data_IF_122574380638
#
_entry.id   IF_122574380638
#
_cell.length_a   1.000
_cell.length_b   1.000
_cell.length_c   1.000
_cell.angle_alpha   90.00
_cell.angle_beta   90.00
_cell.angle_gamma   90.00
#
_symmetry.space_group_name_H-M   'P 1'
#
loop_
_entity.id
_entity.type
_entity.pdbx_description
1 polymer ?
#
# COMPACT_ATOMS: atom_id res chain seq x y z
N UNK A 1 -6.40 -8.26 -22.91
CA UNK A 1 -7.39 -7.83 -22.04
C UNK A 1 -6.47 -7.30 -20.28
N UNK A 2 -7.07 -5.86 -19.60
CA UNK A 2 -6.31 -5.60 -18.50
C UNK A 2 -6.89 -6.39 -17.28
N UNK A 3 -6.38 -6.56 -16.31
CA UNK A 3 -6.68 -7.41 -15.16
C UNK A 3 -7.67 -6.43 -14.77
N UNK A 4 -8.30 -5.54 -14.80
CA UNK A 4 -9.52 -4.63 -14.44
C UNK A 4 -10.72 -5.27 -14.92
N UNK A 5 -10.60 -5.30 -16.70
CA UNK A 5 -11.08 -5.96 -17.65
C UNK A 5 -11.85 -6.91 -17.61
N UNK A 6 -11.24 -7.91 -16.91
CA UNK A 6 -10.92 -9.80 -16.47
C UNK A 6 -12.38 -9.46 -15.38
N UNK A 7 -11.80 -8.70 -14.32
CA UNK A 7 -12.58 -9.06 -13.58
C UNK A 7 -13.90 -8.26 -13.46
N UNK A 8 -14.32 -7.18 -14.19
CA UNK A 8 -15.64 -6.70 -14.69
C UNK A 8 -16.16 -7.91 -15.42
N UNK A 9 -15.63 -8.41 -16.65
CA UNK A 9 -16.22 -9.18 -17.42
C UNK A 9 -16.12 -10.29 -16.04
N UNK A 10 -15.86 -11.32 -15.51
CA UNK A 10 -16.11 -11.54 -14.69
C UNK A 10 -17.26 -11.61 -13.86
N UNK A 11 -17.29 -9.95 -13.21
CA UNK A 11 -18.93 -9.58 -12.64
C UNK A 11 -20.12 -9.69 -13.50
N UNK A 12 -20.07 -9.61 -14.68
CA UNK A 12 -20.84 -9.33 -15.57
C UNK A 12 -21.37 -10.56 -15.76
N UNK A 13 -20.97 -11.33 -16.07
CA UNK A 13 -20.75 -13.22 -16.55
C UNK A 13 -21.58 -13.55 -15.34
N UNK A 14 -21.30 -12.97 -14.00
CA UNK A 14 -22.15 -13.38 -12.75
C UNK A 14 -23.61 -13.07 -12.36
N UNK A 15 -23.82 -11.66 -13.27
CA UNK A 15 -24.42 -10.80 -12.91
C UNK A 15 -24.47 -10.63 -11.25
N UNK A 16 -23.03 -10.18 -10.82
CA UNK A 16 -22.88 -9.57 -9.22
C UNK A 16 -22.72 -8.08 -9.65
N UNK A 17 -23.11 -7.12 -8.74
CA UNK A 17 -22.78 -5.73 -8.43
C UNK A 17 -21.57 -5.33 -7.82
N UNK A 18 -21.14 -4.28 -8.35
CA UNK A 18 -19.84 -4.04 -7.24
C UNK A 18 -20.01 -4.24 -5.86
N UNK A 19 -21.16 -3.84 -5.33
CA UNK A 19 -21.42 -3.96 -4.01
C UNK A 19 -21.37 -5.44 -3.52
N UNK A 20 -21.67 -6.24 -4.00
CA UNK A 20 -21.80 -7.61 -3.50
C UNK A 20 -20.32 -7.93 -3.81
N UNK A 21 -19.62 -7.72 -4.67
CA UNK A 21 -18.19 -8.13 -4.86
C UNK A 21 -17.32 -7.70 -3.68
N UNK A 22 -17.05 -6.39 -3.73
CA UNK A 22 -16.90 -5.59 -2.88
C UNK A 22 -17.04 -6.28 -1.30
N UNK A 23 -17.74 -6.80 -1.18
CA UNK A 23 -18.21 -7.21 0.25
C UNK A 23 -18.06 -8.03 0.57
N UNK A 24 -18.23 -9.34 -0.32
CA UNK A 24 -17.64 -10.70 -0.19
C UNK A 24 -15.57 -10.61 -0.44
N UNK A 25 -15.45 -10.06 -1.60
CA UNK A 25 -13.99 -9.76 -0.74
C UNK A 25 -13.71 -8.58 0.08
N UNK A 26 -14.04 -8.41 0.63
CA UNK A 26 -13.96 -7.41 1.77
C UNK A 26 -12.89 -5.86 1.69
N UNK A 27 -13.86 -5.49 0.29
CA UNK A 27 -12.94 -4.39 -0.29
C UNK A 27 -14.13 -3.13 -0.21
N UNK A 28 -13.90 -2.06 -0.38
CA UNK A 28 -14.92 -0.71 -0.36
C UNK A 28 -15.48 -0.73 -1.87
N UNK A 29 -16.28 -0.41 -1.87
CA UNK A 29 -16.54 0.04 -3.09
C UNK A 29 -15.89 0.21 -4.57
N UNK A 30 -15.74 1.53 -3.94
CA UNK A 30 -14.45 2.78 -4.38
C UNK A 30 -13.28 1.92 -4.87
N UNK A 31 -12.63 0.97 -3.96
CA UNK A 31 -11.66 0.14 -4.65
C UNK A 31 -11.59 -0.31 -5.46
N UNK A 32 -12.97 -1.40 -5.74
CA UNK A 32 -12.99 -2.33 -6.77
C UNK A 32 -13.33 -1.85 -8.02
N UNK A 33 -14.17 -0.61 -7.75
CA UNK A 33 -14.36 0.29 -8.74
C UNK A 33 -13.22 0.58 -9.22
N UNK A 34 -12.43 1.12 -8.34
CA UNK A 34 -11.09 1.88 -8.97
C UNK A 34 -10.19 0.64 -10.08
N UNK A 35 -9.89 -0.43 -9.41
CA UNK A 35 -9.66 -1.39 -10.03
C UNK A 35 -10.10 -2.45 -11.14
N UNK A 36 -11.64 -2.22 -11.14
CA UNK A 36 -12.21 -2.73 -12.62
C UNK A 36 -11.90 -1.14 -13.77
N UNK A 37 -11.62 -0.38 -13.41
CA UNK A 37 -11.54 0.86 -14.46
C UNK A 37 -10.18 1.04 -14.90
N UNK A 38 -9.38 0.08 -13.88
CA UNK A 38 -7.64 0.50 -14.03
C UNK A 38 -7.48 1.75 -13.64
N UNK A 39 -7.93 2.70 -13.02
CA UNK A 39 -7.31 3.57 -12.72
C UNK A 39 -6.05 3.29 -11.15
N UNK A 40 -6.46 2.01 -10.80
CA UNK A 40 -5.93 1.06 -9.67
C UNK A 40 -5.28 0.33 -10.53
N UNK A 41 -3.43 -0.16 -10.43
CA UNK A 41 -3.30 -0.56 -11.58
C UNK A 41 -2.55 -1.97 -11.42
N UNK A 42 -2.07 -1.77 -9.98
CA UNK A 42 -0.84 -2.83 -9.89
C UNK A 42 -1.61 -2.98 -8.03
N UNK A 43 -3.18 -3.54 -7.76
CA UNK A 43 -3.60 -4.20 -6.67
C UNK A 43 -2.27 -5.13 -6.06
N UNK A 44 -2.26 -5.17 -4.77
CA UNK A 44 -1.64 -6.35 -3.99
C UNK A 44 -2.04 -7.91 -4.38
N UNK A 45 -1.15 -8.60 -4.31
CA UNK A 45 -1.53 -10.14 -4.81
C UNK A 45 -2.77 -10.68 -3.90
N UNK A 46 -2.53 -10.15 -2.21
CA UNK A 46 -3.90 -10.48 -1.55
C UNK A 46 -5.26 -9.91 -1.98
N UNK A 47 -4.88 -9.06 -2.76
CA UNK A 47 -6.45 -8.20 -2.84
C UNK A 47 -7.21 -9.15 -4.11
N UNK A 48 -5.99 -9.29 -5.23
CA UNK A 48 -6.17 -10.36 -6.30
C UNK A 48 -6.68 -11.55 -5.89
N UNK A 49 -6.10 -12.20 -4.89
CA UNK A 49 -6.62 -13.91 -4.47
C UNK A 49 -7.64 -13.73 -3.77
N UNK A 50 -8.28 -12.66 -3.42
CA UNK A 50 -9.64 -12.43 -2.70
C UNK A 50 -10.43 -12.68 -3.24
N UNK A 51 -10.17 -11.59 -4.66
CA UNK A 51 -11.52 -11.60 -6.05
C UNK A 51 -11.57 -12.94 -6.55
N UNK A 52 -10.08 -13.54 -6.61
CA UNK A 52 -10.32 -14.90 -7.44
C UNK A 52 -11.29 -15.74 -7.03
N UNK A 53 -11.39 -15.80 -5.32
CA UNK A 53 -12.19 -16.64 -4.45
C UNK A 53 -13.56 -16.35 -4.15
N UNK A 54 -13.91 -14.98 -4.34
CA UNK A 54 -15.52 -14.25 -4.95
C UNK A 54 -15.57 -15.08 -5.99
N UNK A 55 -15.01 -15.29 -7.06
CA UNK A 55 -15.59 -15.87 -8.47
C UNK A 55 -14.89 -17.14 -8.63
N UNK A 56 -14.61 -18.09 -7.95
CA UNK A 56 -14.50 -19.25 -7.88
C UNK A 56 -13.38 -19.93 -8.72
N UNK A 57 -12.69 -18.76 -9.37
CA UNK A 57 -11.67 -19.31 -10.22
C UNK A 57 -10.03 -19.06 -9.52
N UNK A 58 -8.86 -19.54 -10.19
CA UNK A 58 -7.36 -19.74 -9.82
C UNK A 58 -7.18 -18.31 -10.31
N UNK A 59 -6.22 -17.87 -9.27
CA UNK A 59 -5.63 -16.94 -9.41
C UNK A 59 -4.84 -16.51 -10.48
N UNK A 60 -4.22 -17.47 -10.99
CA UNK A 60 -3.37 -17.34 -12.07
C UNK A 60 -4.28 -16.66 -13.74
N UNK A 61 -5.49 -17.49 -13.28
CA UNK A 61 -6.57 -17.11 -14.58
C UNK A 61 -6.22 -15.27 -14.78
N UNK A 62 -6.58 -14.61 -13.72
CA UNK A 62 -6.44 -13.43 -13.72
C UNK A 62 -5.54 -12.36 -14.04
N UNK A 63 -4.03 -13.69 -13.85
CA UNK A 63 -3.14 -12.46 -14.08
C UNK A 63 -2.02 -12.95 -15.50
N UNK A 64 -2.99 -13.94 -16.18
CA UNK A 64 -2.12 -14.42 -17.80
C UNK A 64 -3.00 -13.63 -18.43
N UNK A 65 -2.51 -13.06 -19.30
CA UNK A 65 -2.27 -11.84 -20.63
C UNK A 65 -1.85 -10.48 -19.91
N UNK A 66 -0.67 -10.06 -19.44
CA UNK A 66 0.00 -9.00 -19.58
C UNK A 66 1.25 -9.33 -19.66
N UNK A 67 1.85 -10.13 -21.06
CA UNK A 67 3.13 -10.25 -21.30
C UNK A 67 3.30 -10.82 -22.68
N UNK A 68 2.44 -9.46 -23.94
CA UNK A 68 2.91 -9.32 -24.73
C UNK A 68 3.29 -7.99 -24.91
N UNK A 69 4.17 -7.03 -24.13
CA UNK A 69 5.32 -6.19 -24.23
C UNK A 69 6.15 -6.90 -25.38
N UNK A 70 7.26 -6.68 -26.35
CA UNK A 70 8.55 -6.69 -26.74
C UNK A 70 9.22 -5.78 -25.88
N UNK A 71 8.97 -5.75 -24.34
CA UNK A 71 9.88 -5.17 -23.50
C UNK A 71 10.85 -6.72 -22.94
N UNK A 72 12.01 -6.57 -23.11
CA UNK A 72 12.99 -7.48 -22.64
C UNK A 72 12.88 -7.34 -21.05
N UNK A 73 13.44 -8.33 -20.10
CA UNK A 73 13.39 -8.35 -19.10
C UNK A 73 13.22 -6.49 -18.12
N UNK A 74 12.34 -6.19 -17.64
CA UNK A 74 12.48 -4.53 -16.76
C UNK A 74 13.71 -5.00 -16.34
N UNK A 75 15.05 -4.67 -16.51
CA UNK A 75 15.94 -4.49 -16.15
C UNK A 75 15.14 -3.01 -15.20
N UNK A 76 14.57 -3.00 -14.50
CA UNK A 76 14.23 -2.29 -13.34
C UNK A 76 15.59 -1.34 -13.48
N UNK A 77 15.90 -0.45 -14.12
CA UNK A 77 16.55 0.63 -14.13
C UNK A 77 16.29 1.64 -13.04
N UNK A 78 15.49 1.06 -12.30
CA UNK A 78 15.75 1.94 -10.76
C UNK A 78 17.00 2.51 -10.73
N UNK A 79 17.54 3.60 -11.25
CA UNK A 79 18.77 4.17 -11.07
C UNK A 79 19.25 4.35 -9.70
N UNK A 80 19.58 3.27 -9.07
CA UNK A 80 19.72 3.18 -7.55
C UNK A 80 20.31 4.14 -6.95
N UNK A 81 19.81 5.65 -6.58
CA UNK A 81 20.22 6.54 -5.83
C UNK A 81 20.74 5.93 -4.72
N UNK A 82 21.14 4.97 -4.20
CA UNK A 82 21.20 4.67 -2.92
C UNK A 82 22.82 3.94 -3.35
N UNK A 83 23.71 2.96 -1.83
CA UNK A 83 24.63 1.88 -2.17
C UNK A 83 23.62 0.79 -2.58
N UNK A 84 23.38 0.42 -3.45
CA UNK A 84 22.91 -0.71 -4.61
C UNK A 84 23.07 -2.60 -3.89
N UNK A 85 23.81 -1.93 -2.62
CA UNK A 85 24.33 -3.78 -1.85
C UNK A 85 24.35 -3.43 -0.47
N UNK A 86 23.60 -2.86 0.43
CA UNK A 86 23.91 -2.29 1.80
C UNK A 86 24.14 -4.39 2.39
N UNK A 87 23.48 -4.73 1.69
CA UNK A 87 23.79 -6.46 2.09
C UNK A 87 24.62 -7.67 1.92
N UNK A 88 24.74 -7.04 0.44
CA UNK A 88 26.42 -7.47 -0.41
C UNK A 88 27.37 -7.38 0.42
N UNK A 89 27.73 -5.57 0.57
CA UNK A 89 28.92 -4.92 1.46
C UNK A 89 28.61 -5.97 2.88
N UNK A 90 27.56 -5.93 3.94
CA UNK A 90 27.48 -6.80 4.92
C UNK A 90 28.24 -8.53 4.95
N UNK A 91 27.44 -8.82 3.75
CA UNK A 91 28.15 -10.31 3.67
C UNK A 91 29.47 -10.18 3.22
N UNK A 92 29.93 -9.41 2.37
CA UNK A 92 31.45 -9.24 2.56
C UNK A 92 31.91 -9.43 3.23
N UNK A 93 32.17 -8.42 4.48
CA UNK A 93 32.79 -7.76 5.65
C UNK A 93 32.05 -8.99 6.55
N UNK A 94 31.43 -9.72 6.41
CA UNK A 94 30.96 -10.94 7.70
C UNK A 94 31.78 -12.11 7.16
N UNK A 95 32.03 -12.17 5.50
CA UNK A 95 33.02 -13.13 5.07
C UNK A 95 34.59 -13.25 5.19
N UNK A 96 35.18 -12.07 5.24
CA UNK A 96 36.39 -11.19 4.98
C UNK A 96 36.93 -11.31 6.69
N UNK A 97 36.06 -11.20 7.62
CA UNK A 97 36.02 -11.41 9.13
C UNK A 97 35.88 -12.58 9.90
N UNK A 98 35.48 -13.58 9.16
CA UNK A 98 35.24 -14.98 9.26
C UNK A 98 34.08 -14.68 10.53
N UNK A 99 33.18 -13.62 10.42
CA UNK A 99 32.14 -13.33 11.28
C UNK A 99 31.09 -14.67 11.45
N UNK A 100 30.95 -15.73 10.57
CA UNK A 100 30.29 -16.90 10.56
C UNK A 100 30.30 -17.69 11.78
N UNK A 101 31.66 -17.66 11.09
CA UNK A 101 31.97 -18.95 12.65
C UNK A 101 32.41 -18.30 13.81
N UNK A 102 32.14 -17.29 14.02
CA UNK A 102 32.45 -16.01 15.11
C UNK A 102 31.41 -15.31 16.11
N UNK A 103 30.65 -15.72 16.70
CA UNK A 103 29.49 -14.87 16.82
C UNK A 103 29.72 -13.41 17.62
N UNK A 104 30.67 -13.04 18.01
CA UNK A 104 31.52 -11.83 18.72
C UNK A 104 31.76 -11.07 17.77
N UNK A 105 32.55 -11.97 16.75
CA UNK A 105 32.83 -10.76 15.73
C UNK A 105 31.47 -10.54 14.02
N UNK A 106 30.93 -11.52 14.19
CA UNK A 106 29.39 -10.97 13.29
C UNK A 106 28.40 -9.82 14.33
N UNK A 107 28.65 -9.45 15.53
CA UNK A 107 28.04 -8.93 16.39
C UNK A 107 28.76 -7.30 15.93
N UNK A 108 30.27 -7.29 16.11
CA UNK A 108 30.95 -6.28 15.70
C UNK A 108 30.96 -5.99 14.45
N UNK A 109 31.00 -6.59 13.47
CA UNK A 109 30.80 -6.27 11.95
C UNK A 109 29.27 -5.09 11.53
N UNK A 110 28.40 -5.86 12.33
CA UNK A 110 27.01 -5.57 11.84
C UNK A 110 26.84 -4.38 12.90
N UNK A 111 27.40 -4.10 13.79
CA UNK A 111 27.13 -3.11 15.10
C UNK A 111 27.89 -1.80 14.33
N UNK A 112 28.97 -2.02 13.79
CA UNK A 112 30.02 -0.89 12.44
C UNK A 112 29.19 -0.53 11.19
N UNK A 113 28.63 -1.50 10.78
CA UNK A 113 27.68 -0.95 9.43
C UNK A 113 26.19 -0.21 9.79
N UNK A 114 26.16 -0.57 11.23
CA UNK A 114 24.57 0.41 12.09
C UNK A 114 25.13 1.68 12.12
N UNK A 115 26.19 1.73 12.73
CA UNK A 115 26.93 3.24 13.13
C UNK A 115 27.04 4.19 11.97
N UNK A 116 27.62 3.44 10.81
CA UNK A 116 27.79 4.17 9.72
C UNK A 116 26.63 4.50 8.78
N UNK A 117 25.78 3.77 9.08
CA UNK A 117 24.31 3.96 8.89
C UNK A 117 23.57 4.95 9.30
N UNK A 118 23.68 4.74 10.89
CA UNK A 118 23.01 6.18 11.84
C UNK A 118 23.65 7.56 11.37
N UNK A 119 25.12 7.51 11.22
CA UNK A 119 26.03 8.82 11.12
C UNK A 119 25.17 9.33 9.32
N UNK A 120 25.38 8.31 8.27
CA UNK A 120 24.81 8.55 6.73
C UNK A 120 23.30 9.20 6.97
N UNK A 121 22.18 8.98 8.39
CA UNK A 121 21.15 9.53 8.37
C UNK A 121 21.52 11.14 8.70
N UNK A 122 22.53 10.87 9.70
CA UNK A 122 22.50 12.55 10.61
C UNK A 122 22.96 13.52 9.69
N UNK A 123 23.92 12.79 8.72
CA UNK A 123 24.28 13.86 7.54
C UNK A 123 23.57 14.61 6.83
N UNK A 124 22.02 14.23 6.54
CA UNK A 124 21.29 14.48 6.00
C UNK A 124 20.92 14.02 4.40
N UNK A 125 21.34 12.55 4.35
CA UNK A 125 21.09 11.99 3.19
C UNK A 125 19.41 11.35 3.94
N UNK A 126 18.62 11.87 2.99
CA UNK A 126 17.02 11.36 3.44
C UNK A 126 16.70 10.08 2.88
N UNK A 127 16.81 9.13 3.69
CA UNK A 127 15.89 7.59 4.04
C UNK A 127 15.08 7.29 2.57
N UNK A 128 14.95 6.43 2.26
CA UNK A 128 13.62 5.97 1.45
C UNK A 128 12.27 6.11 2.29
N UNK A 129 11.90 7.31 1.81
CA UNK A 129 10.76 7.49 2.64
C UNK A 129 9.60 6.62 2.27
N UNK A 130 9.74 5.46 3.55
CA UNK A 130 8.26 4.26 3.49
C UNK A 130 7.37 5.42 3.77
N UNK A 131 6.44 5.59 3.10
CA UNK A 131 5.19 5.81 2.70
C UNK A 131 3.72 5.24 3.96
N UNK A 132 3.94 5.36 5.47
CA UNK A 132 3.04 4.73 5.56
C UNK A 132 3.31 6.06 7.39
N UNK A 133 2.89 6.96 7.52
CA UNK A 133 2.67 7.71 8.43
C UNK A 133 1.74 8.43 8.89
N UNK A 134 0.65 8.08 9.65
CA UNK A 134 -0.38 7.91 10.11
C UNK A 134 -0.72 9.93 10.51
N UNK A 135 -2.13 10.23 9.47
CA UNK A 135 -2.33 11.60 9.70
C UNK A 135 -4.15 11.19 10.45
N UNK A 136 -3.86 10.26 11.91
CA UNK A 136 -4.79 10.39 12.38
C UNK A 136 -4.20 11.73 13.38
N UNK A 137 -5.54 13.25 13.70
CA UNK A 137 -5.48 13.67 14.40
C UNK A 137 -6.02 15.22 14.08
N UNK A 138 -7.62 15.42 14.62
CA UNK A 138 -7.83 16.51 14.37
C UNK A 138 -9.38 17.10 13.97
N UNK A 139 -10.19 16.21 14.23
CA UNK A 139 -11.97 17.00 14.14
C UNK A 139 -12.52 16.27 15.26
N UNK A 140 -12.51 16.90 16.59
CA UNK A 140 -12.91 16.87 17.68
C UNK A 140 -12.54 17.99 18.27
N UNK A 141 -13.39 18.60 18.24
CA UNK A 141 -13.82 19.97 19.34
C UNK A 141 -14.41 21.28 19.14
N UNK A 142 -15.83 21.27 19.22
CA UNK A 142 -16.62 22.25 19.45
C UNK A 142 -17.97 21.96 18.74
N UNK A 143 -18.67 21.40 19.72
CA UNK A 143 -20.19 21.29 19.32
C UNK A 143 -21.01 20.77 20.65
N UNK A 144 -20.54 20.99 21.52
CA UNK A 144 -21.34 20.54 23.13
C UNK A 144 -22.12 21.79 23.15
N UNK A 145 -23.71 22.05 23.19
CA UNK A 145 -24.56 22.08 23.99
C UNK A 145 -24.84 23.36 24.90
N UNK A 146 -25.58 24.67 24.29
CA UNK A 146 -26.77 24.58 25.61
C UNK A 146 -27.57 25.06 24.74
N UNK A 147 -28.47 23.84 25.49
CA UNK A 147 -30.20 23.79 25.19
C UNK A 147 -30.54 24.77 26.03
N UNK A 148 -31.90 25.44 25.64
CA UNK A 148 -32.88 25.97 25.77
C UNK A 148 -33.79 27.10 27.25
N UNK A 149 -34.29 27.66 26.98
CA UNK A 149 -35.78 27.20 26.71
C UNK A 149 -36.10 29.04 26.02
N UNK A 150 -37.14 28.75 25.10
CA UNK A 150 -38.30 29.73 24.43
C UNK A 150 -38.66 30.50 26.07
N UNK A 151 -39.22 31.82 25.72
CA UNK A 151 -40.90 31.98 25.38
C UNK A 151 -41.48 33.01 24.32
N UNK A 152 -42.61 32.84 24.12
CA UNK A 152 -43.54 33.70 23.94
C UNK A 152 -43.45 34.72 23.16
N UNK A 153 -43.91 35.11 21.70
CA UNK A 153 -45.47 35.54 21.80
C UNK A 153 -45.35 36.87 21.85
N UNK A 154 -45.50 38.13 21.02
CA UNK A 154 -45.78 39.40 21.29
C UNK A 154 -46.02 39.79 19.64
N UNK A 155 -47.14 39.65 19.23
CA UNK A 155 -47.80 40.37 18.19
C UNK A 155 -46.90 41.70 17.43
N UNK A 156 -46.84 41.46 15.90
CA UNK A 156 -46.89 42.40 15.45
C UNK A 156 -48.13 42.56 14.25
N UNK A 157 -49.67 43.80 14.37
CA UNK A 157 -50.01 44.14 13.73
C UNK A 157 -49.85 45.13 12.65
N UNK A 158 -49.92 44.92 11.37
CA UNK A 158 -49.88 46.17 10.73
C UNK A 158 -51.56 45.84 10.27
N UNK A 159 -52.10 46.71 10.38
CA UNK A 159 -53.37 47.34 10.11
C UNK A 159 -54.64 47.33 11.43
#
# INVERSE_FOLDING_TARGET
MSLGQRLRRLREERGLTLAQVATAAGLSVSHLSAIENGTRRNPSFHIVARIARVYGVPVDSLVEEEDKRPGAPQEVNVEYQGPSTPYLEMARRLAEADALSHPARLLEVIAALLREREQAYEAGASGPRNGTEEKEKGTEESAEAKREPAPMDDRNHSD
#
